data_IF_693507653096
#
_entry.id   IF_693507653096
#
_cell.length_a   1.000
_cell.length_b   1.000
_cell.length_c   1.000
_cell.angle_alpha   90.00
_cell.angle_beta   90.00
_cell.angle_gamma   90.00
#
_symmetry.space_group_name_H-M   'P 1'
#
loop_
_entity.id
_entity.type
_entity.pdbx_description
1 polymer ?
#
# COMPACT_ATOMS: atom_id res chain seq x y z
N UNK A 1 -1.95 3.18 32.71
CA UNK A 1 -0.81 2.77 34.17
C UNK A 1 -0.11 1.89 33.90
N UNK A 2 1.57 2.41 33.46
CA UNK A 2 1.97 1.50 32.69
C UNK A 2 3.24 1.73 33.81
N UNK A 3 4.08 0.98 34.58
CA UNK A 3 5.27 0.59 35.29
C UNK A 3 6.83 1.21 34.74
N UNK A 4 7.22 2.62 34.90
CA UNK A 4 8.73 2.69 34.37
C UNK A 4 9.33 2.50 35.64
N UNK A 5 10.12 1.76 35.72
CA UNK A 5 11.73 1.07 36.40
C UNK A 5 12.54 1.50 36.52
N UNK A 6 13.20 2.19 36.59
CA UNK A 6 14.78 3.16 37.02
C UNK A 6 15.18 2.04 38.27
N UNK A 7 16.43 1.82 38.40
CA UNK A 7 16.89 1.31 39.98
C UNK A 7 18.30 0.58 39.70
N UNK A 8 19.53 0.84 40.16
CA UNK A 8 20.35 0.53 40.30
C UNK A 8 20.66 -0.04 42.17
N UNK A 9 21.23 -0.73 42.12
CA UNK A 9 21.70 -1.39 43.73
C UNK A 9 21.80 -0.37 44.75
N UNK A 10 20.75 -0.36 45.48
CA UNK A 10 20.78 0.35 46.81
C UNK A 10 19.45 1.49 47.19
N UNK A 11 18.73 1.87 45.75
CA UNK A 11 17.72 2.71 45.95
C UNK A 11 16.35 2.08 46.26
N UNK A 12 15.52 2.91 47.06
CA UNK A 12 14.08 2.47 47.92
C UNK A 12 13.28 3.07 46.67
N UNK A 13 12.46 2.22 46.00
CA UNK A 13 11.29 2.12 45.06
C UNK A 13 10.39 3.38 45.42
N UNK A 14 10.25 4.34 44.99
CA UNK A 14 9.17 5.21 44.98
C UNK A 14 8.00 4.55 43.71
N UNK A 15 6.41 5.06 44.07
CA UNK A 15 5.77 4.43 42.64
C UNK A 15 5.33 5.79 42.46
N UNK A 16 6.18 5.80 40.74
CA UNK A 16 5.90 7.06 40.11
C UNK A 16 4.46 6.92 39.31
N UNK A 17 3.84 7.84 39.26
CA UNK A 17 2.43 8.13 37.93
C UNK A 17 2.83 9.47 37.31
N UNK A 18 2.55 9.01 35.78
CA UNK A 18 2.90 10.32 35.05
C UNK A 18 1.91 9.94 34.25
N UNK A 19 1.10 10.91 33.65
CA UNK A 19 -0.15 11.59 32.40
C UNK A 19 0.60 10.83 31.52
N UNK A 20 -0.03 10.27 30.90
CA UNK A 20 0.51 9.58 29.59
C UNK A 20 -0.43 9.98 28.32
N UNK A 21 -1.74 10.82 28.37
CA UNK A 21 -2.71 11.44 27.30
C UNK A 21 -2.79 12.16 27.99
N UNK A 22 -3.23 13.48 27.23
CA UNK A 22 -3.83 14.92 27.34
C UNK A 22 -5.40 14.65 27.14
N UNK A 23 -6.53 15.00 28.03
CA UNK A 23 -7.76 14.96 28.06
C UNK A 23 -8.29 15.97 27.09
N UNK A 24 -8.65 15.80 26.19
CA UNK A 24 -9.64 17.31 25.03
C UNK A 24 -10.75 17.35 25.03
N UNK A 25 -11.10 18.23 25.82
CA UNK A 25 -12.50 18.52 26.32
C UNK A 25 -13.70 18.58 25.31
N UNK A 26 -12.80 18.94 24.32
CA UNK A 26 -13.96 19.63 23.33
C UNK A 26 -14.31 18.29 21.93
N UNK A 27 -13.59 16.71 22.28
CA UNK A 27 -13.48 16.06 20.89
C UNK A 27 -14.86 15.74 20.57
N UNK A 28 -15.17 15.68 19.12
CA UNK A 28 -16.58 15.61 18.78
C UNK A 28 -16.55 13.89 17.52
N UNK A 29 -17.39 13.75 17.05
CA UNK A 29 -17.19 13.09 16.35
C UNK A 29 -16.78 13.53 14.72
N UNK A 30 -16.02 12.40 14.02
CA UNK A 30 -15.96 13.15 12.32
C UNK A 30 -17.71 13.13 11.64
N UNK A 31 -17.54 14.05 11.35
CA UNK A 31 -19.16 14.54 10.68
C UNK A 31 -18.53 14.08 9.18
N UNK A 32 -19.65 13.24 8.35
CA UNK A 32 -19.37 13.11 6.61
C UNK A 32 -20.77 13.82 6.33
N UNK A 33 -20.13 14.93 5.18
CA UNK A 33 -21.20 15.13 3.89
C UNK A 33 -21.59 14.76 3.02
N UNK A 34 -22.64 13.87 2.81
CA UNK A 34 -21.99 13.53 0.75
C UNK A 34 -23.52 14.03 0.37
N UNK A 35 -23.02 14.44 -0.98
CA UNK A 35 -23.56 14.56 -1.75
C UNK A 35 -24.09 13.23 -2.70
N UNK A 36 -24.96 12.57 -3.41
CA UNK A 36 -25.22 11.23 -4.69
C UNK A 36 -25.83 11.63 -5.29
N UNK A 37 -25.60 11.67 -6.64
CA UNK A 37 -26.18 11.29 -8.22
C UNK A 37 -26.07 10.22 -8.61
N UNK A 38 -27.48 9.54 -9.03
CA UNK A 38 -27.43 7.85 -9.13
C UNK A 38 -28.59 8.05 -10.75
N UNK A 39 -27.90 7.52 -11.69
CA UNK A 39 -29.03 7.02 -13.11
C UNK A 39 -29.17 5.58 -13.26
N UNK A 40 -30.38 5.37 -12.84
CA UNK A 40 -30.53 3.83 -13.37
C UNK A 40 -31.15 3.70 -14.97
N UNK A 41 -30.92 2.51 -15.31
CA UNK A 41 -31.08 2.32 -16.83
C UNK A 41 -31.75 0.79 -17.09
N UNK A 42 -32.39 0.15 -17.35
CA UNK A 42 -33.05 -1.22 -18.46
C UNK A 42 -33.62 -0.83 -19.33
N UNK A 43 -32.39 -1.52 -20.42
CA UNK A 43 -32.69 -1.64 -21.80
C UNK A 43 -32.91 -3.57 -22.65
N UNK A 44 -33.76 -3.44 -23.23
CA UNK A 44 -34.10 -4.47 -23.80
C UNK A 44 -34.95 -5.77 -22.87
N UNK A 45 -35.64 -4.80 -22.04
CA UNK A 45 -36.62 -5.84 -21.51
C UNK A 45 -35.99 -6.17 -20.33
N UNK A 46 -35.11 -5.45 -19.86
CA UNK A 46 -33.71 -5.61 -18.59
C UNK A 46 -32.83 -7.20 -18.68
N UNK A 47 -32.80 -6.96 -20.01
CA UNK A 47 -31.37 -7.87 -20.62
C UNK A 47 -30.13 -7.24 -19.64
N UNK A 48 -30.37 -6.02 -20.18
CA UNK A 48 -29.22 -4.80 -20.09
C UNK A 48 -29.68 -3.95 -18.39
N UNK A 49 -29.22 -4.17 -17.87
CA UNK A 49 -29.68 -2.78 -16.37
C UNK A 49 -28.20 -2.18 -16.40
N UNK A 50 -27.69 -1.17 -15.73
CA UNK A 50 -26.64 -0.38 -15.46
C UNK A 50 -27.27 0.63 -14.46
N UNK A 51 -26.40 0.85 -13.39
CA UNK A 51 -26.13 2.17 -12.74
C UNK A 51 -24.95 2.91 -12.85
N UNK A 52 -25.52 4.00 -12.73
CA UNK A 52 -24.04 4.97 -12.93
C UNK A 52 -24.53 5.86 -11.70
N UNK A 53 -23.29 5.88 -10.45
CA UNK A 53 -23.41 7.04 -9.36
C UNK A 53 -21.92 7.79 -9.20
N UNK A 54 -22.63 9.01 -9.32
CA UNK A 54 -21.69 10.46 -9.10
C UNK A 54 -21.66 10.88 -7.69
N UNK A 55 -20.49 10.90 -6.76
CA UNK A 55 -20.47 11.13 -5.27
C UNK A 55 -19.75 12.42 -5.06
N UNK A 56 -19.78 12.82 -3.89
CA UNK A 56 -19.22 13.85 -3.20
C UNK A 56 -19.07 13.66 -1.96
N UNK A 57 -18.04 13.22 -1.18
CA UNK A 57 -18.00 13.12 0.34
C UNK A 57 -17.22 13.89 0.93
N UNK A 58 -17.64 14.70 1.91
CA UNK A 58 -16.43 15.68 2.61
C UNK A 58 -16.94 15.19 4.38
N UNK A 59 -15.62 14.35 4.63
CA UNK A 59 -15.24 14.25 5.66
C UNK A 59 -14.72 15.52 6.78
N UNK A 60 -14.89 16.38 7.50
CA UNK A 60 -14.43 17.19 8.33
C UNK A 60 -13.87 16.18 10.01
N UNK A 61 -13.67 17.28 11.03
CA UNK A 61 -13.08 16.62 11.89
C UNK A 61 -13.05 15.53 12.28
N UNK A 62 -11.62 14.90 11.57
CA UNK A 62 -11.46 13.63 11.89
C UNK A 62 -10.25 13.70 12.76
N UNK A 63 -10.51 12.54 13.21
CA UNK A 63 -9.90 11.97 14.76
C UNK A 63 -8.49 11.26 14.41
N UNK A 64 -7.41 12.57 14.59
CA UNK A 64 -5.96 12.11 14.35
C UNK A 64 -5.34 12.22 15.54
N UNK A 65 -4.38 11.94 15.87
CA UNK A 65 -3.02 11.66 16.71
C UNK A 65 -2.13 12.65 16.64
N UNK A 66 -2.37 14.30 16.87
CA UNK A 66 -1.58 15.32 16.25
C UNK A 66 -0.09 15.59 16.88
N UNK A 67 0.68 16.03 16.20
CA UNK A 67 2.22 16.24 17.30
C UNK A 67 2.02 17.34 18.23
N UNK A 68 2.05 17.43 19.12
CA UNK A 68 2.55 19.16 20.25
C UNK A 68 3.79 19.10 20.27
N UNK A 69 3.91 20.60 20.61
CA UNK A 69 5.48 21.12 20.79
C UNK A 69 5.84 20.09 22.04
N UNK A 70 6.96 19.71 22.08
CA UNK A 70 8.03 19.03 22.82
C UNK A 70 7.95 20.25 24.54
N UNK A 71 7.73 21.12 24.41
CA UNK A 71 7.21 21.97 25.83
C UNK A 71 5.98 21.48 26.60
N UNK A 72 5.17 21.16 25.91
CA UNK A 72 4.13 20.42 26.70
C UNK A 72 4.24 18.78 27.49
N UNK A 73 5.25 18.51 27.15
CA UNK A 73 5.15 17.55 27.85
C UNK A 73 4.62 16.31 27.26
N UNK A 74 4.16 16.44 26.71
CA UNK A 74 3.35 15.43 25.20
C UNK A 74 3.66 15.46 24.29
N UNK A 75 4.06 14.10 23.41
CA UNK A 75 4.38 13.96 22.04
C UNK A 75 3.27 14.02 21.35
N UNK A 76 2.08 13.34 21.39
CA UNK A 76 1.05 13.31 20.84
C UNK A 76 -0.83 13.62 21.29
N UNK A 77 -1.85 14.67 21.05
CA UNK A 77 -3.01 14.68 21.58
C UNK A 77 -3.84 14.41 20.73
N UNK A 78 -5.03 13.80 21.05
CA UNK A 78 -6.31 13.16 20.04
C UNK A 78 -7.26 14.33 19.78
N UNK A 79 -6.92 14.96 18.58
CA UNK A 79 -7.67 16.26 17.80
C UNK A 79 -8.81 15.92 17.23
N UNK A 80 -9.75 16.47 16.90
CA UNK A 80 -10.65 16.30 15.57
C UNK A 80 -9.61 17.56 14.26
N UNK A 81 -9.10 17.21 13.66
CA UNK A 81 -8.08 18.05 12.55
C UNK A 81 -8.05 17.66 11.41
N UNK A 82 -8.28 18.53 10.70
CA UNK A 82 -8.45 18.38 9.29
C UNK A 82 -10.07 18.04 8.50
N UNK A 83 -9.85 18.22 7.03
CA UNK A 83 -10.85 17.88 6.07
C UNK A 83 -10.84 17.20 4.73
N UNK A 84 -10.86 15.98 4.85
CA UNK A 84 -11.05 15.52 3.68
C UNK A 84 -11.75 15.07 2.62
N UNK A 85 -11.83 15.20 0.91
CA UNK A 85 -13.20 14.93 0.15
C UNK A 85 -12.56 13.78 -0.68
N UNK A 86 -13.48 13.00 -0.49
CA UNK A 86 -13.65 11.44 -1.70
C UNK A 86 -14.54 11.96 -2.99
N UNK A 87 -14.21 12.12 -3.79
CA UNK A 87 -14.98 12.53 -5.40
C UNK A 87 -15.22 11.37 -6.45
N UNK A 88 -15.88 10.68 -6.72
CA UNK A 88 -15.82 9.56 -7.14
C UNK A 88 -17.01 9.24 -8.33
N UNK A 89 -17.17 8.20 -9.17
CA UNK A 89 -18.11 7.53 -10.37
C UNK A 89 -18.01 6.25 -10.07
N UNK A 90 -18.61 5.80 -10.11
CA UNK A 90 -18.99 3.82 -9.84
C UNK A 90 -20.07 3.77 -11.21
N UNK A 91 -20.04 2.78 -11.87
CA UNK A 91 -20.47 1.63 -12.71
C UNK A 91 -21.24 0.71 -12.75
N UNK A 92 -21.93 -0.11 -12.48
CA UNK A 92 -22.35 -1.26 -12.45
C UNK A 92 -23.47 -1.44 -13.54
N UNK A 93 -22.96 -2.74 -14.35
CA UNK A 93 -23.78 -2.88 -15.35
C UNK A 93 -24.14 -4.97 -15.02
N UNK A 94 -25.15 -5.25 -15.45
CA UNK A 94 -26.04 -6.51 -15.12
C UNK A 94 -26.16 -6.80 -16.51
N UNK A 95 -25.41 -7.51 -17.27
CA UNK A 95 -25.86 -8.62 -18.76
C UNK A 95 -26.47 -9.67 -19.01
N UNK A 96 -27.61 -10.22 -19.20
CA UNK A 96 -27.64 -11.66 -19.90
C UNK A 96 -27.41 -11.79 -20.82
N UNK A 97 -26.35 -11.88 -20.85
CA UNK A 97 -25.78 -12.38 -22.19
C UNK A 97 -26.51 -13.97 -23.21
N UNK A 98 -26.72 -14.80 -22.59
CA UNK A 98 -27.74 -15.72 -23.00
C UNK A 98 -28.75 -16.04 -22.35
N UNK A 99 -29.74 -16.75 -22.66
CA UNK A 99 -30.72 -17.28 -21.66
C UNK A 99 -31.77 -18.10 -22.72
N UNK A 100 -31.35 -19.47 -22.91
CA UNK A 100 -31.96 -20.42 -23.53
C UNK A 100 -32.57 -21.32 -22.94
N UNK A 101 -32.95 -22.65 -23.20
CA UNK A 101 -33.53 -23.49 -22.49
C UNK A 101 -32.46 -24.89 -21.88
N UNK A 102 -31.45 -24.72 -22.49
CA UNK A 102 -30.18 -25.57 -22.23
C UNK A 102 -29.19 -24.57 -21.39
N UNK A 103 -28.89 -23.54 -21.90
CA UNK A 103 -27.80 -22.37 -21.60
C UNK A 103 -27.99 -21.23 -21.02
N UNK A 104 -27.41 -20.61 -19.54
CA UNK A 104 -27.98 -19.24 -19.16
C UNK A 104 -26.40 -18.62 -19.53
N UNK A 105 -25.83 -17.74 -19.53
CA UNK A 105 -24.83 -16.76 -18.60
C UNK A 105 -25.08 -15.27 -18.73
N UNK A 106 -24.69 -14.92 -17.66
CA UNK A 106 -24.81 -13.68 -17.39
C UNK A 106 -23.73 -13.23 -16.72
N UNK A 107 -23.22 -11.96 -17.12
CA UNK A 107 -22.31 -11.00 -16.92
C UNK A 107 -22.68 -9.67 -15.44
N UNK A 108 -21.93 -9.70 -14.64
CA UNK A 108 -21.79 -8.48 -13.89
C UNK A 108 -20.51 -7.46 -13.38
N UNK A 109 -20.74 -6.54 -13.81
CA UNK A 109 -19.15 -5.67 -14.44
C UNK A 109 -19.47 -4.68 -13.33
N UNK A 110 -19.09 -3.82 -12.41
CA UNK A 110 -18.48 -3.13 -11.82
C UNK A 110 -16.95 -2.04 -11.77
N UNK A 111 -17.02 -1.13 -11.57
CA UNK A 111 -15.92 -0.25 -12.00
C UNK A 111 -15.78 1.09 -10.83
N UNK A 112 -15.21 1.20 -10.18
CA UNK A 112 -15.12 2.29 -9.19
C UNK A 112 -14.04 3.43 -9.40
N UNK A 113 -14.34 4.63 -9.81
CA UNK A 113 -12.94 5.41 -9.64
C UNK A 113 -13.44 6.94 -8.81
N UNK A 114 -12.35 6.80 -7.58
CA UNK A 114 -12.82 7.18 -6.67
C UNK A 114 -10.90 8.59 -6.32
N UNK A 115 -11.52 9.56 -6.20
CA UNK A 115 -10.23 10.71 -6.01
C UNK A 115 -10.12 11.23 -4.37
N UNK A 116 -9.33 10.83 -3.25
CA UNK A 116 -8.93 11.45 -2.65
C UNK A 116 -8.29 12.92 -2.66
N UNK A 117 -8.94 13.85 -1.55
CA UNK A 117 -7.84 14.73 -1.36
C UNK A 117 -7.78 15.63 0.13
N UNK A 118 -7.14 16.09 0.38
CA UNK A 118 -6.82 16.93 2.04
C UNK A 118 -7.45 17.80 1.36
N UNK A 119 -8.37 18.53 2.06
CA UNK A 119 -8.93 20.09 2.02
C UNK A 119 -8.48 21.00 3.10
N UNK A 120 -8.16 20.41 4.51
CA UNK A 120 -7.75 20.98 5.46
C UNK A 120 -7.09 20.13 6.13
N UNK A 121 -5.76 21.00 6.81
CA UNK A 121 -5.21 20.63 8.20
C UNK A 121 -5.70 21.29 8.93
N UNK A 122 -5.12 20.92 10.28
CA UNK A 122 -4.63 22.18 11.14
C UNK A 122 -4.22 23.50 11.07
N UNK A 123 -4.69 24.41 11.65
CA UNK A 123 -4.37 25.85 11.99
C UNK A 123 -2.79 26.31 11.50
N UNK A 124 -2.27 26.65 10.21
CA UNK A 124 -0.60 26.80 10.58
C UNK A 124 -0.55 25.46 9.65
N UNK A 125 -0.86 24.44 9.45
CA UNK A 125 -0.45 22.94 8.89
C UNK A 125 -0.57 22.58 7.72
N UNK A 126 0.33 22.56 6.43
CA UNK A 126 0.04 22.23 5.43
C UNK A 126 0.25 20.93 4.85
N UNK A 127 1.23 20.05 5.73
CA UNK A 127 1.17 18.77 5.88
C UNK A 127 1.70 17.59 7.00
N UNK A 128 1.54 17.13 7.02
CA UNK A 128 1.90 15.81 8.06
C UNK A 128 2.84 14.99 7.36
N UNK A 129 3.86 14.86 8.31
CA UNK A 129 4.83 13.43 7.92
C UNK A 129 4.84 12.57 8.75
N UNK A 130 5.11 11.26 8.47
CA UNK A 130 4.34 10.38 9.06
C UNK A 130 5.69 9.07 8.81
N UNK A 131 6.73 8.40 9.73
CA UNK A 131 7.17 7.52 9.76
C UNK A 131 5.86 6.16 10.42
N UNK A 132 6.05 5.09 9.52
CA UNK A 132 5.06 4.02 10.00
C UNK A 132 5.55 3.33 10.92
N UNK A 133 7.48 3.21 11.47
CA UNK A 133 7.91 2.96 12.63
C UNK A 133 7.81 0.99 12.43
N UNK A 134 8.27 0.75 11.41
CA UNK A 134 8.23 -0.74 10.88
C UNK A 134 10.24 -1.31 10.70
N UNK A 135 10.48 0.14 10.09
CA UNK A 135 12.22 0.02 10.16
C UNK A 135 12.43 1.10 10.33
N UNK A 136 13.57 1.70 11.33
CA UNK A 136 14.05 2.45 11.97
C UNK A 136 15.36 2.83 10.55
N UNK A 137 14.65 4.23 10.47
CA UNK A 137 15.88 4.65 9.05
C UNK A 137 16.10 6.37 9.23
N UNK A 138 15.88 6.42 10.65
CA UNK A 138 15.53 8.09 10.60
C UNK A 138 15.19 9.46 9.67
N UNK A 139 14.13 8.66 8.71
CA UNK A 139 13.39 9.45 8.01
C UNK A 139 11.76 9.28 7.66
N UNK A 140 11.53 10.15 7.53
CA UNK A 140 9.62 10.08 7.20
C UNK A 140 9.13 9.50 6.03
N UNK A 141 8.46 8.50 5.95
CA UNK A 141 8.37 7.83 4.70
C UNK A 141 6.61 7.75 4.36
N UNK A 142 6.14 8.79 4.51
CA UNK A 142 4.59 9.17 4.09
C UNK A 142 4.40 10.56 4.45
N UNK A 143 3.70 11.54 3.90
CA UNK A 143 3.13 12.70 3.58
C UNK A 143 1.77 12.69 3.46
N UNK A 144 1.26 13.53 4.31
CA UNK A 144 -0.85 13.74 3.92
C UNK A 144 -0.61 15.38 3.75
N UNK A 145 -0.48 16.42 2.60
CA UNK A 145 -0.67 17.17 2.26
C UNK A 145 -2.10 17.88 2.01
N UNK A 146 -2.01 19.16 1.86
CA UNK A 146 -3.01 20.10 1.72
C UNK A 146 -3.44 20.19 0.18
N UNK A 147 -4.43 19.45 -0.78
CA UNK A 147 -4.21 19.68 -1.66
C UNK A 147 -4.16 18.81 -2.55
N UNK A 148 -3.48 17.42 -1.93
CA UNK A 148 -2.64 16.43 -2.41
C UNK A 148 -4.05 14.85 -1.75
N UNK A 149 -3.57 14.18 -2.16
CA UNK A 149 -4.33 12.48 -1.43
C UNK A 149 -3.42 12.34 -0.38
N UNK A 150 -4.56 11.41 0.55
CA UNK A 150 -4.13 11.16 1.98
C UNK A 150 -2.99 9.94 2.19
N UNK A 151 -1.88 10.04 2.71
CA UNK A 151 -1.18 9.01 2.75
C UNK A 151 -0.40 8.67 1.42
N UNK A 152 0.27 10.09 1.10
CA UNK A 152 1.61 9.37 0.06
C UNK A 152 2.73 9.34 0.47
N UNK A 153 3.49 8.34 -0.53
CA UNK A 153 4.83 7.95 -0.82
C UNK A 153 5.53 9.26 -0.59
N UNK A 154 6.88 9.02 0.37
CA UNK A 154 7.59 10.45 0.84
C UNK A 154 8.97 10.22 1.01
N UNK A 155 10.34 10.59 -0.32
CA UNK A 155 11.10 10.07 -0.09
C UNK A 155 12.42 10.97 -0.99
N UNK A 156 13.47 10.50 -2.09
CA UNK A 156 14.04 10.67 -2.49
C UNK A 156 14.03 10.41 -3.80
N UNK A 157 14.17 11.29 -4.98
CA UNK A 157 14.24 10.35 -6.57
C UNK A 157 15.45 9.77 -6.14
N UNK A 158 15.69 8.30 -7.10
CA UNK A 158 17.06 7.36 -7.41
C UNK A 158 17.00 8.46 -8.75
N UNK A 159 18.51 8.49 -8.72
CA UNK A 159 19.43 8.92 -10.05
C UNK A 159 20.44 8.18 -10.43
N UNK A 160 20.16 6.84 -9.78
CA UNK A 160 21.50 5.64 -10.34
C UNK A 160 22.18 5.63 -9.07
N UNK A 161 23.50 5.32 -9.53
CA UNK A 161 24.75 4.98 -8.94
C UNK A 161 25.89 5.56 -9.38
N UNK A 162 26.31 5.79 -8.27
CA UNK A 162 27.84 6.63 -8.74
C UNK A 162 28.79 5.88 -9.46
N UNK A 163 29.22 6.26 -10.92
CA UNK A 163 30.29 5.57 -11.52
C UNK A 163 32.05 5.82 -11.30
N UNK A 164 32.66 5.75 -11.30
CA UNK A 164 33.92 5.92 -10.90
C UNK A 164 34.40 6.96 -12.33
N UNK A 165 33.39 7.64 -13.18
CA UNK A 165 33.71 8.61 -14.21
C UNK A 165 33.45 9.87 -13.21
N UNK A 166 32.60 9.77 -12.48
CA UNK A 166 32.28 10.92 -11.48
C UNK A 166 32.73 11.16 -10.34
N UNK A 167 34.23 11.11 -10.07
CA UNK A 167 35.27 11.49 -9.48
C UNK A 167 36.78 11.54 -10.02
N UNK A 168 37.15 12.83 -9.48
CA UNK A 168 38.71 13.10 -9.44
C UNK A 168 39.20 12.09 -8.69
N UNK A 169 40.38 11.08 -8.90
CA UNK A 169 41.12 10.90 -7.95
C UNK A 169 42.43 11.67 -7.43
N UNK A 170 42.64 12.09 -6.52
CA UNK A 170 43.52 12.83 -6.26
C UNK A 170 44.27 12.23 -5.31
N UNK A 171 45.80 11.74 -5.47
CA UNK A 171 46.70 10.80 -4.44
C UNK A 171 45.73 9.81 -3.93
N UNK A 172 44.98 9.05 -4.18
CA UNK A 172 44.15 7.89 -4.04
C UNK A 172 43.08 7.94 -3.32
N UNK A 173 42.57 9.46 -3.08
CA UNK A 173 41.44 9.76 -2.94
C UNK A 173 40.59 10.15 -3.79
N UNK A 174 39.51 9.67 -3.68
CA UNK A 174 38.50 10.15 -4.87
C UNK A 174 37.49 11.15 -4.57
N UNK A 175 37.50 12.08 -5.13
CA UNK A 175 36.60 13.52 -4.64
C UNK A 175 35.59 13.29 -5.75
N UNK A 176 34.44 13.79 -5.59
CA UNK A 176 33.28 14.32 -6.58
C UNK A 176 33.80 15.23 -7.29
N UNK A 177 33.24 15.26 -8.67
CA UNK A 177 33.95 15.88 -9.70
C UNK A 177 32.47 17.41 -9.83
N UNK A 178 32.99 18.50 -9.75
CA UNK A 178 32.33 20.05 -9.74
C UNK A 178 31.17 19.63 -10.39
N UNK A 179 29.96 19.79 -9.62
CA UNK A 179 28.66 20.13 -10.51
C UNK A 179 27.75 18.63 -10.09
N UNK A 180 28.52 17.53 -9.61
CA UNK A 180 27.33 16.49 -9.00
C UNK A 180 27.43 16.16 -7.27
N UNK A 181 26.19 16.08 -7.26
CA UNK A 181 25.88 16.68 -5.56
C UNK A 181 26.28 15.24 -5.13
N UNK A 182 26.50 15.49 -3.72
CA UNK A 182 27.29 14.39 -2.74
C UNK A 182 25.29 14.19 -2.39
N UNK A 183 25.48 12.38 -1.50
CA UNK A 183 24.02 11.87 -1.20
C UNK A 183 23.99 11.99 0.20
N UNK A 184 24.10 12.90 0.62
CA UNK A 184 24.38 13.92 1.56
C UNK A 184 25.68 13.38 2.85
N UNK A 185 26.08 12.25 2.53
CA UNK A 185 27.47 11.69 2.67
C UNK A 185 28.80 12.29 1.98
N UNK A 186 29.30 11.17 2.31
CA UNK A 186 30.57 10.90 1.45
C UNK A 186 30.51 9.72 0.79
N UNK A 187 30.26 9.88 -0.98
CA UNK A 187 30.16 8.60 -1.30
C UNK A 187 31.36 8.62 -2.29
N UNK A 188 30.80 7.07 -2.72
CA UNK A 188 32.10 6.31 -3.41
C UNK A 188 31.55 5.71 -4.86
N UNK A 189 32.42 5.35 -5.59
CA UNK A 189 31.64 4.24 -7.03
C UNK A 189 30.89 3.09 -6.34
N UNK A 190 29.84 3.19 -6.91
CA UNK A 190 28.70 2.24 -6.52
C UNK A 190 27.65 2.32 -5.39
N UNK A 191 27.84 3.99 -4.95
CA UNK A 191 27.18 4.79 -3.88
C UNK A 191 25.90 5.39 -4.55
N UNK A 192 24.85 4.89 -3.87
CA UNK A 192 23.80 5.65 -4.06
C UNK A 192 23.29 6.92 -4.66
N UNK A 193 22.92 7.29 -5.76
CA UNK A 193 23.11 8.85 -6.10
C UNK A 193 21.49 8.94 -6.74
N UNK A 194 21.65 10.73 -5.75
CA UNK A 194 20.05 11.08 -5.81
C UNK A 194 19.50 12.20 -6.89
N UNK A 195 18.57 12.93 -6.92
CA UNK A 195 18.33 14.28 -7.86
C UNK A 195 18.58 15.07 -6.92
N UNK A 196 19.44 16.06 -6.85
CA UNK A 196 19.08 17.26 -5.87
C UNK A 196 18.47 18.37 -6.67
N UNK A 197 17.22 18.14 -6.43
CA UNK A 197 15.87 19.29 -6.43
C UNK A 197 15.88 20.54 -6.65
N UNK A 198 17.33 21.02 -5.70
CA UNK A 198 16.93 22.99 -5.38
C UNK A 198 18.51 23.38 -5.62
N UNK A 199 19.24 22.63 -5.93
CA UNK A 199 20.53 22.61 -6.95
C UNK A 199 21.71 23.39 -6.10
N UNK A 200 21.69 23.00 -4.63
CA UNK A 200 22.45 23.31 -3.76
C UNK A 200 23.90 22.13 -3.40
N UNK A 201 23.77 21.12 -4.24
CA UNK A 201 25.41 20.80 -4.28
C UNK A 201 25.29 19.14 -3.56
N UNK A 202 23.79 18.79 -2.29
CA UNK A 202 23.87 18.16 -0.89
C UNK A 202 22.62 17.78 -0.51
N UNK A 203 22.65 16.48 -1.13
CA UNK A 203 20.88 15.59 -0.74
C UNK A 203 20.60 15.68 0.23
N UNK A 204 19.12 16.40 0.92
CA UNK A 204 19.10 16.47 2.40
C UNK A 204 17.37 16.43 2.23
N UNK A 205 17.11 16.89 3.34
CA UNK A 205 15.38 16.85 3.61
C UNK A 205 14.71 17.86 2.11
N UNK A 206 15.23 19.00 2.48
CA UNK A 206 14.60 20.14 1.14
C UNK A 206 14.86 19.05 -0.95
N UNK A 207 15.38 18.22 -0.55
CA UNK A 207 15.22 16.72 -1.51
C UNK A 207 14.14 16.26 -2.06
N UNK A 208 13.73 16.67 -0.63
CA UNK A 208 12.31 14.76 -0.42
C UNK A 208 11.38 15.68 -0.63
N UNK A 209 10.27 14.41 -1.61
CA UNK A 209 9.06 14.77 -2.61
C UNK A 209 8.21 13.35 -2.66
N UNK A 210 7.31 14.02 -2.74
CA UNK A 210 6.08 12.85 -3.17
C UNK A 210 6.75 12.25 -4.19
N UNK A 211 6.86 10.42 -4.17
CA UNK A 211 7.37 9.69 -4.86
C UNK A 211 6.20 8.23 -4.88
N UNK A 212 5.30 8.16 -4.92
CA UNK A 212 4.54 7.13 -4.95
C UNK A 212 2.60 7.92 -4.71
N UNK A 213 1.85 7.33 -5.16
CA UNK A 213 0.47 7.63 -4.89
C UNK A 213 0.35 6.14 -4.82
N UNK A 214 -0.34 6.30 -3.37
CA UNK A 214 -0.94 4.62 -2.66
C UNK A 214 -2.67 4.69 -2.92
N UNK A 215 -3.27 5.69 -3.49
CA UNK A 215 -4.71 5.62 -4.03
C UNK A 215 -4.88 4.83 -5.64
N UNK A 216 -5.89 4.06 -5.40
CA UNK A 216 -5.71 3.61 -7.12
C UNK A 216 -6.51 4.86 -8.07
N UNK A 217 -6.07 4.35 -9.27
CA UNK A 217 -6.93 5.14 -10.30
C UNK A 217 -8.73 4.53 -10.44
N UNK A 218 -8.09 3.41 -10.28
CA UNK A 218 -9.71 2.52 -9.91
C UNK A 218 -9.69 1.42 -9.98
N UNK A 219 -10.74 0.53 -9.28
CA UNK A 219 -10.68 -0.45 -8.98
C UNK A 219 -12.02 -1.20 -9.75
N UNK A 220 -12.25 -2.68 -9.48
CA UNK A 220 -13.81 -2.75 -10.59
C UNK A 220 -13.18 -4.87 -10.53
N UNK A 221 -14.06 -5.43 -10.74
CA UNK A 221 -14.64 -6.42 -10.80
C UNK A 221 -15.58 -6.82 -12.09
N UNK A 222 -15.42 -8.29 -12.10
CA UNK A 222 -16.05 -8.83 -13.62
C UNK A 222 -16.57 -10.49 -13.01
N UNK A 223 -18.02 -10.62 -12.87
CA UNK A 223 -18.44 -11.93 -12.13
C UNK A 223 -19.00 -12.61 -13.96
N UNK A 224 -18.87 -13.51 -13.95
CA UNK A 224 -19.53 -14.41 -15.07
C UNK A 224 -20.48 -15.52 -14.67
N UNK A 225 -21.21 -15.79 -14.50
CA UNK A 225 -21.96 -17.14 -14.11
C UNK A 225 -22.38 -17.68 -15.97
N UNK A 226 -22.07 -19.08 -15.44
CA UNK A 226 -22.59 -19.36 -16.56
C UNK A 226 -23.26 -21.05 -16.42
N UNK A 227 -24.72 -21.34 -17.09
CA UNK A 227 -25.43 -22.71 -16.25
C UNK A 227 -25.99 -23.32 -17.46
N UNK A 228 -25.58 -25.17 -17.05
CA UNK A 228 -25.78 -25.55 -18.59
C UNK A 228 -25.96 -26.86 -17.49
N UNK A 229 -27.57 -27.33 -18.06
CA UNK A 229 -28.26 -28.73 -17.67
C UNK A 229 -27.72 -29.05 -16.16
N UNK A 230 -27.88 -28.47 -15.27
CA UNK A 230 -27.50 -29.01 -13.84
C UNK A 230 -26.13 -28.29 -13.18
N UNK A 231 -25.30 -27.88 -13.86
CA UNK A 231 -24.44 -27.50 -13.68
C UNK A 231 -24.77 -26.36 -13.65
N UNK A 232 -23.83 -25.12 -12.55
CA UNK A 232 -23.38 -23.60 -12.83
C UNK A 232 -21.99 -23.79 -12.60
N UNK A 233 -21.15 -22.74 -12.93
CA UNK A 233 -19.82 -22.11 -13.04
C UNK A 233 -19.86 -20.75 -12.84
N UNK A 234 -19.34 -20.21 -11.57
CA UNK A 234 -18.90 -18.95 -11.71
C UNK A 234 -17.45 -18.48 -11.73
N UNK A 235 -17.34 -17.46 -12.16
CA UNK A 235 -15.89 -17.05 -12.03
C UNK A 235 -15.53 -15.25 -11.94
N UNK A 236 -15.20 -15.21 -11.23
CA UNK A 236 -15.26 -13.78 -10.40
C UNK A 236 -13.45 -13.20 -11.06
N UNK A 237 -13.39 -11.96 -11.39
CA UNK A 237 -12.19 -11.02 -11.31
C UNK A 237 -12.00 -10.24 -10.85
N UNK A 238 -11.11 -9.68 -10.03
CA UNK A 238 -10.81 -8.37 -9.22
C UNK A 238 -9.69 -7.39 -9.45
N UNK A 239 -9.80 -6.39 -10.13
CA UNK A 239 -8.54 -5.72 -10.15
C UNK A 239 -8.83 -4.54 -9.87
N UNK A 240 -6.80 -3.78 -9.33
CA UNK A 240 -7.12 -2.59 -8.71
C UNK A 240 -6.01 -1.94 -9.74
N UNK A 241 -6.08 -0.67 -10.61
CA UNK A 241 -4.86 0.04 -11.13
C UNK A 241 -4.38 1.55 -10.72
N UNK A 242 -3.17 1.50 -10.79
CA UNK A 242 -2.58 3.38 -10.46
C UNK A 242 -1.87 3.38 -8.76
N UNK A 243 -2.60 2.37 -8.04
CA UNK A 243 -1.40 2.28 -7.23
C UNK A 243 -0.36 2.04 -6.66
N UNK A 244 0.89 2.72 -6.17
CA UNK A 244 1.75 2.25 -5.62
C UNK A 244 2.14 2.11 -4.64
N UNK A 245 3.00 0.86 -4.43
CA UNK A 245 3.31 -0.01 -2.71
C UNK A 245 5.06 0.59 -3.07
N UNK A 246 4.86 0.87 -1.45
CA UNK A 246 6.36 0.81 -0.79
C UNK A 246 6.68 -0.31 -0.24
N UNK A 247 7.98 -0.70 -0.64
CA UNK A 247 8.15 -2.24 -0.14
C UNK A 247 10.02 -2.41 0.47
N UNK A 248 9.59 -1.76 1.59
CA UNK A 248 10.47 -1.56 2.56
C UNK A 248 11.78 -3.34 2.55
N UNK A 249 11.00 -4.37 2.57
CA UNK A 249 11.77 -4.99 2.01
C UNK A 249 12.55 -5.19 1.34
N UNK A 250 12.50 -4.43 0.04
CA UNK A 250 13.61 -4.17 -0.69
C UNK A 250 14.35 -3.23 -0.38
N UNK A 251 13.96 -2.29 0.49
CA UNK A 251 15.16 -1.44 0.68
C UNK A 251 15.87 -1.84 2.13
N UNK A 252 15.32 -2.83 2.58
CA UNK A 252 16.69 -3.70 3.48
C UNK A 252 17.25 -4.83 3.06
N UNK A 253 16.44 -5.74 2.52
CA UNK A 253 17.32 -7.19 2.05
C UNK A 253 17.62 -6.72 0.51
N UNK A 254 17.73 -5.95 -0.35
CA UNK A 254 18.32 -5.44 -1.47
C UNK A 254 19.69 -4.62 -1.77
N UNK A 255 20.12 -4.21 -0.15
CA UNK A 255 20.48 -3.36 0.68
C UNK A 255 21.69 -4.52 0.82
N UNK A 256 23.30 -4.37 0.35
CA UNK A 256 24.50 -5.34 0.79
C UNK A 256 24.74 -5.33 2.41
N UNK A 257 24.59 -4.05 2.80
CA UNK A 257 24.56 -3.51 4.47
C UNK A 257 23.27 -3.26 4.97
N UNK A 258 22.25 -3.65 4.34
CA UNK A 258 20.68 -3.48 5.23
C UNK A 258 21.03 -3.60 6.42
N UNK A 259 20.85 -5.06 6.80
CA UNK A 259 21.01 -5.84 8.30
C UNK A 259 22.35 -6.83 7.97
N UNK A 260 23.30 -6.41 9.16
CA UNK A 260 24.82 -7.40 9.31
C UNK A 260 24.69 -8.49 9.63
N UNK A 261 24.75 -9.90 8.84
CA UNK A 261 24.68 -11.69 8.81
C UNK A 261 23.11 -11.71 9.09
N UNK A 262 22.09 -11.15 8.20
CA UNK A 262 21.21 -11.65 7.08
C UNK A 262 21.25 -12.46 6.01
N UNK A 263 20.26 -13.03 5.59
CA UNK A 263 20.04 -13.50 4.10
C UNK A 263 19.56 -12.09 3.58
N UNK A 264 19.47 -11.91 2.34
CA UNK A 264 19.41 -10.64 1.78
C UNK A 264 18.31 -11.82 0.35
N UNK A 265 18.32 -10.55 -0.86
CA UNK A 265 17.22 -11.13 -1.74
C UNK A 265 18.50 -11.36 -2.97
N UNK A 266 18.00 -12.57 -3.64
CA UNK A 266 18.86 -12.52 -5.07
C UNK A 266 19.61 -11.78 -5.49
N UNK A 267 18.73 -10.56 -5.66
CA UNK A 267 19.38 -9.19 -6.22
C UNK A 267 20.22 -8.66 -5.80
N UNK A 268 20.81 -9.53 -4.60
CA UNK A 268 22.58 -8.82 -4.29
C UNK A 268 23.36 -9.41 -5.03
N UNK A 269 22.86 -10.42 -5.74
CA UNK A 269 24.02 -11.22 -6.90
C UNK A 269 24.70 -9.79 -7.71
N UNK A 270 23.95 -8.98 -8.00
CA UNK A 270 23.90 -8.04 -9.45
C UNK A 270 24.46 -6.81 -8.35
N UNK A 271 25.06 -6.67 -7.23
CA UNK A 271 25.86 -5.72 -6.98
C UNK A 271 26.55 -4.97 -8.30
N UNK A 272 26.84 -3.44 -7.43
CA UNK A 272 27.71 -2.71 -8.36
C UNK A 272 29.00 -3.17 -7.95
N UNK A 273 29.86 -3.34 -9.22
CA UNK A 273 31.12 -3.30 -9.23
C UNK A 273 31.76 -3.02 -10.16
N UNK A 274 32.80 -2.64 -10.29
CA UNK A 274 34.23 -1.88 -11.47
C UNK A 274 33.40 -3.00 -12.60
N UNK A 275 33.16 -4.52 -12.40
CA UNK A 275 32.88 -5.29 -13.83
C UNK A 275 31.37 -5.43 -13.84
N UNK A 276 30.69 -4.84 -13.11
CA UNK A 276 29.23 -4.97 -13.15
C UNK A 276 28.48 -3.51 -12.99
N UNK A 277 28.90 -2.47 -13.62
CA UNK A 277 28.46 -0.93 -12.95
C UNK A 277 27.13 -0.59 -13.41
N UNK A 278 26.28 -1.44 -14.55
CA UNK A 278 25.19 -1.42 -15.41
C UNK A 278 23.85 -2.19 -14.31
N UNK A 279 23.85 -1.71 -13.32
CA UNK A 279 22.44 -2.09 -12.18
C UNK A 279 22.19 -0.88 -11.03
N UNK A 280 21.25 -1.64 -10.35
CA UNK A 280 20.64 -0.40 -9.30
C UNK A 280 20.78 -1.05 -7.94
N UNK A 281 21.42 -2.19 -8.01
CA UNK A 281 21.52 -2.61 -6.40
C UNK A 281 23.39 -1.96 -6.04
N UNK A 282 23.38 -0.64 -5.18
CA UNK A 282 24.50 -0.31 -4.46
C UNK A 282 25.82 -1.05 -4.41
N UNK A 283 27.08 -1.02 -4.27
CA UNK A 283 28.12 -1.52 -4.17
C UNK A 283 28.13 -1.69 -2.54
N UNK A 284 28.97 -3.09 -2.45
CA UNK A 284 28.66 -2.95 -0.47
C UNK A 284 29.60 -2.22 0.17
N UNK A 285 31.14 -2.47 -0.75
CA UNK A 285 31.67 -1.61 0.01
C UNK A 285 33.00 -1.14 -1.11
N UNK A 286 33.30 -0.49 -1.66
CA UNK A 286 34.61 -0.01 -2.41
C UNK A 286 35.76 0.73 -1.82
N UNK A 287 36.51 0.66 -2.11
CA UNK A 287 37.83 0.80 -1.48
C UNK A 287 37.30 0.93 0.20
N UNK A 288 37.23 2.25 0.42
CA UNK A 288 36.93 2.50 1.81
C UNK A 288 35.29 3.09 2.39
N UNK A 289 34.79 3.12 0.93
CA UNK A 289 33.49 3.56 1.10
C UNK A 289 32.08 2.54 0.66
N UNK A 290 31.34 2.82 1.72
CA UNK A 290 29.58 1.90 1.62
C UNK A 290 29.26 2.48 0.79
N UNK A 291 28.27 2.08 -0.23
CA UNK A 291 27.38 1.93 -1.30
C UNK A 291 25.96 2.48 -0.77
N UNK A 292 25.68 2.20 0.32
CA UNK A 292 24.31 2.46 1.23
C UNK A 292 24.77 4.14 1.80
N UNK A 293 23.62 4.54 1.34
CA UNK A 293 23.31 6.05 2.08
C UNK A 293 23.34 6.07 3.64
N UNK A 294 23.51 7.50 4.18
CA UNK A 294 23.15 8.20 5.94
C UNK A 294 21.62 7.41 5.95
N UNK A 295 21.67 7.53 6.75
CA UNK A 295 20.42 7.20 7.79
C UNK A 295 19.78 8.92 7.55
N UNK A 296 18.33 9.07 7.61
CA UNK A 296 17.74 9.98 7.04
C UNK A 296 17.74 9.81 5.43
N UNK A 297 18.58 9.74 4.59
CA UNK A 297 18.32 9.83 2.73
C UNK A 297 18.56 7.64 2.83
N UNK A 298 17.44 7.14 2.75
CA UNK A 298 16.96 5.78 2.35
C UNK A 298 16.38 5.71 1.88
N UNK A 299 15.15 5.99 1.88
CA UNK A 299 14.06 5.83 0.83
C UNK A 299 14.01 6.75 -0.60
N UNK A 300 13.19 6.15 -1.63
CA UNK A 300 13.74 6.70 -2.23
C UNK A 300 12.38 6.16 -3.77
N UNK A 301 12.14 6.44 -4.74
CA UNK A 301 11.08 5.84 -5.44
C UNK A 301 11.90 4.35 -6.25
N UNK A 302 13.10 4.04 -5.89
CA UNK A 302 13.59 2.54 -6.41
C UNK A 302 13.07 1.92 -5.31
N UNK A 303 12.29 1.76 -4.31
CA UNK A 303 11.74 1.15 -3.79
C UNK A 303 10.24 1.26 -3.86
N UNK A 304 9.82 2.21 -4.46
CA UNK A 304 8.17 2.59 -4.67
C UNK A 304 7.60 1.66 -6.22
N UNK A 305 6.90 0.92 -5.53
CA UNK A 305 6.45 -0.32 -7.14
C UNK A 305 4.97 0.11 -7.55
N UNK A 306 4.94 -0.35 -8.75
CA UNK A 306 3.36 -0.31 -9.12
C UNK A 306 2.84 -1.41 -8.65
N UNK A 307 1.51 -1.34 -8.05
CA UNK A 307 0.58 -2.05 -6.94
C UNK A 307 -0.56 -2.72 -7.75
N UNK A 308 -0.67 -2.60 -9.11
CA UNK A 308 -1.42 -2.72 -10.33
C UNK A 308 -1.73 -4.40 -10.15
N UNK A 309 -3.25 -5.19 -10.58
CA UNK A 309 -3.33 -6.10 -10.61
C UNK A 309 -4.24 -6.52 -11.01
N UNK A 310 -4.52 -7.10 -11.55
CA UNK A 310 -6.08 -8.29 -11.84
C UNK A 310 -5.93 -9.95 -11.03
N UNK A 311 -7.06 -10.28 -10.08
CA UNK A 311 -6.68 -11.27 -9.77
C UNK A 311 -8.11 -12.45 -10.13
N UNK A 312 -7.93 -13.97 -10.68
CA UNK A 312 -8.68 -14.78 -10.67
C UNK A 312 -9.02 -14.97 -9.36
N UNK A 313 -10.18 -14.22 -8.92
CA UNK A 313 -10.49 -14.33 -7.07
C UNK A 313 -11.30 -15.04 -6.83
N UNK A 314 -12.22 -15.54 -7.74
CA UNK A 314 -13.24 -17.21 -7.64
C UNK A 314 -13.08 -17.71 -8.50
N UNK A 315 -13.53 -18.80 -8.42
CA UNK A 315 -13.74 -19.87 -9.39
C UNK A 315 -14.48 -21.12 -8.49
N UNK A 316 -15.74 -21.25 -8.53
CA UNK A 316 -17.03 -22.09 -7.99
C UNK A 316 -17.76 -23.05 -9.19
N UNK A 317 -17.69 -24.04 -9.61
CA UNK A 317 -18.56 -25.28 -9.87
C UNK A 317 -19.52 -26.12 -8.94
N UNK A 318 -20.50 -25.62 -9.58
CA UNK A 318 -21.91 -26.29 -8.69
C UNK A 318 -22.17 -27.37 -9.68
N UNK A 319 -23.11 -28.74 -9.43
CA UNK A 319 -24.22 -29.65 -10.12
C UNK A 319 -24.99 -29.58 -9.28
N UNK A 320 -26.52 -29.37 -9.67
CA UNK A 320 -28.08 -29.95 -9.15
C UNK A 320 -28.08 -31.30 -9.17
N UNK A 321 -28.19 -32.47 -8.27
CA UNK A 321 -28.90 -33.70 -9.54
C UNK A 321 -30.60 -33.21 -9.39
N UNK A 322 -30.79 -34.31 -11.34
CA UNK A 322 -31.65 -34.06 -11.70
C UNK A 322 -32.86 -34.90 -10.47
N UNK A 323 -33.88 -34.44 -10.07
CA UNK A 323 -34.90 -34.64 -9.39
C UNK A 323 -35.62 -35.44 -9.62
N UNK A 324 -35.12 -36.58 -10.98
CA UNK A 324 -35.76 -38.23 -11.49
C UNK A 324 -34.64 -39.17 -10.50
N UNK A 325 -33.82 -38.77 -10.09
CA UNK A 325 -32.72 -39.47 -9.35
C UNK A 325 -33.22 -39.38 -7.86
N UNK A 326 -34.08 -38.39 -7.35
CA UNK A 326 -34.62 -38.28 -6.06
C UNK A 326 -36.28 -38.74 -5.93
N UNK A 327 -36.13 -39.61 -5.82
CA UNK A 327 -37.68 -40.51 -6.11
C UNK A 327 -38.65 -40.88 -4.34
N UNK A 328 -37.47 -40.47 -3.51
CA UNK A 328 -37.72 -40.95 -2.11
C UNK A 328 -38.94 -39.96 -1.66
N UNK A 329 -39.32 -38.73 -2.05
CA UNK A 329 -39.88 -37.79 -1.57
C UNK A 329 -39.69 -36.87 -0.14
N UNK A 330 -38.65 -37.67 0.36
CA UNK A 330 -38.01 -36.71 1.88
C UNK A 330 -36.55 -36.18 1.66
N UNK A 331 -36.36 -36.30 0.21
CA UNK A 331 -35.24 -35.01 -0.73
C UNK A 331 -35.08 -34.66 -1.63
N UNK A 332 -35.51 -32.87 -0.91
CA UNK A 332 -35.56 -32.19 -2.00
C UNK A 332 -34.66 -31.61 -3.18
N UNK A 333 -33.44 -31.79 -2.31
CA UNK A 333 -32.38 -31.45 -3.65
C UNK A 333 -31.21 -31.72 -2.92
N UNK A 334 -30.51 -31.97 -3.77
CA UNK A 334 -28.77 -32.32 -3.73
C UNK A 334 -28.14 -31.54 -4.60
N UNK A 335 -27.10 -30.98 -3.97
CA UNK A 335 -26.29 -29.91 -5.03
C UNK A 335 -24.82 -30.14 -4.22
N UNK A 336 -23.99 -30.67 -5.32
CA UNK A 336 -22.55 -30.90 -4.91
C UNK A 336 -21.73 -29.62 -5.71
N UNK A 337 -20.47 -28.91 -4.87
CA UNK A 337 -19.66 -28.11 -5.16
C UNK A 337 -18.41 -28.22 -4.84
N UNK A 338 -17.48 -27.51 -6.12
CA UNK A 338 -15.90 -27.03 -5.75
C UNK A 338 -16.05 -25.41 -6.14
N UNK A 339 -14.95 -24.88 -4.84
CA UNK A 339 -14.85 -23.52 -5.16
C UNK A 339 -13.11 -23.43 -4.58
N UNK A 340 -12.77 -22.37 -5.13
CA UNK A 340 -10.84 -21.89 -5.17
C UNK A 340 -11.11 -20.53 -5.33
N UNK A 341 -10.28 -19.95 -3.94
CA UNK A 341 -10.42 -18.60 -4.34
C UNK A 341 -8.84 -18.49 -4.70
N UNK A 342 -8.27 -16.97 -4.79
CA UNK A 342 -7.02 -16.26 -4.68
C UNK A 342 -6.10 -17.39 -6.11
N UNK A 343 -7.11 -17.82 -6.94
CA UNK A 343 -5.77 -18.87 -7.65
C UNK A 343 -4.46 -18.18 -8.39
N UNK A 344 -5.15 -17.04 -8.94
CA UNK A 344 -3.63 -16.14 -9.59
C UNK A 344 -3.92 -14.90 -9.36
N UNK A 345 -2.90 -14.08 -9.54
CA UNK A 345 -2.76 -12.58 -9.09
C UNK A 345 -1.70 -11.88 -10.78
N UNK A 346 -2.17 -11.73 -11.54
CA UNK A 346 -1.00 -10.71 -12.74
C UNK A 346 -0.92 -9.75 -11.83
N UNK A 347 0.34 -9.23 -11.92
CA UNK A 347 0.83 -7.88 -11.47
C UNK A 347 2.29 -8.06 -11.49
N UNK A 348 2.77 -6.87 -11.77
CA UNK A 348 4.23 -6.28 -11.89
C UNK A 348 5.21 -5.95 -10.48
N UNK A 349 4.17 -6.22 -9.35
CA UNK A 349 4.80 -6.37 -8.21
C UNK A 349 5.81 -7.23 -8.20
N UNK A 350 7.09 -6.67 -7.06
CA UNK A 350 7.93 -7.83 -6.69
C UNK A 350 7.76 -8.92 -5.99
N UNK A 351 7.36 -7.73 -4.67
CA UNK A 351 6.24 -8.80 -3.98
C UNK A 351 5.51 -10.18 -3.87
N UNK A 352 4.95 -10.32 -2.52
CA UNK A 352 3.94 -11.35 -2.85
C UNK A 352 2.47 -11.22 -3.04
N UNK A 353 2.27 -10.05 -2.56
CA UNK A 353 0.62 -9.74 -3.00
C UNK A 353 0.74 -7.99 -3.24
N UNK A 354 -0.22 -7.49 -4.10
CA UNK A 354 0.06 -5.84 -4.63
C UNK A 354 -0.78 -5.43 -3.69
N UNK A 355 -2.06 -6.17 -3.18
CA UNK A 355 -2.93 -5.73 -2.36
C UNK A 355 -2.40 -5.16 -0.51
N UNK A 356 -1.21 -5.31 -0.21
CA UNK A 356 -0.13 -5.13 0.74
C UNK A 356 -0.90 -3.97 1.45
N UNK A 357 -0.72 -4.22 2.74
CA UNK A 357 -1.00 -2.73 3.56
C UNK A 357 -0.85 -2.96 5.25
N UNK A 358 0.52 -3.31 5.42
CA UNK A 358 0.98 -3.53 6.77
C UNK A 358 0.63 -2.00 8.08
N UNK A 359 -0.18 -2.43 8.92
CA UNK A 359 -0.29 -1.36 9.66
C UNK A 359 0.92 -0.56 10.55
N UNK A 360 1.21 0.52 10.84
CA UNK A 360 2.34 1.31 11.32
C UNK A 360 2.57 0.91 12.83
N UNK A 361 3.42 0.96 13.62
CA UNK A 361 3.35 0.87 15.22
C UNK A 361 3.53 2.15 16.18
N UNK A 362 3.17 2.30 16.77
CA UNK A 362 3.70 3.53 17.58
C UNK A 362 2.02 4.43 17.93
N UNK A 363 0.65 3.84 17.43
CA UNK A 363 -0.76 4.57 17.81
C UNK A 363 -0.72 5.02 16.19
N UNK A 364 -0.13 5.22 15.41
CA UNK A 364 -0.19 5.87 14.03
C UNK A 364 -0.96 5.52 13.41
N UNK A 365 -1.97 6.20 12.69
CA UNK A 365 -3.19 5.64 11.98
C UNK A 365 -3.22 4.84 10.45
N UNK A 366 -3.35 4.20 10.25
CA UNK A 366 -3.00 3.29 9.16
C UNK A 366 -3.43 3.70 7.80
N UNK A 367 -4.60 5.11 7.60
CA UNK A 367 -4.84 5.59 6.73
C UNK A 367 -3.79 6.29 6.28
N UNK A 368 -2.54 6.74 7.27
CA UNK A 368 -1.41 8.04 7.07
C UNK A 368 -0.36 7.19 5.99
N UNK A 369 -0.85 5.81 6.29
CA UNK A 369 0.68 4.66 5.46
C UNK A 369 -0.07 3.47 4.87
N UNK A 370 -0.94 4.36 3.90
CA UNK A 370 -1.72 3.15 3.38
C UNK A 370 -0.28 2.21 2.09
N UNK A 371 -0.46 1.05 1.39
CA UNK A 371 0.45 0.38 1.09
C UNK A 371 1.89 0.26 1.45
N UNK A 372 1.86 0.13 2.44
CA UNK A 372 3.44 -0.48 3.30
C UNK A 372 3.28 -2.21 3.08
N UNK A 373 4.83 -2.70 2.51
CA UNK A 373 5.12 -3.84 2.82
C UNK A 373 6.62 -3.79 3.25
N UNK A 374 5.95 -4.67 4.40
CA UNK A 374 6.82 -4.88 5.51
C UNK A 374 7.07 -6.26 5.97
N UNK A 375 6.94 -7.65 5.77
CA UNK A 375 6.98 -9.20 5.91
C UNK A 375 5.59 -9.25 6.34
N UNK A 376 4.76 -8.86 4.88
CA UNK A 376 3.38 -8.96 5.07
C UNK A 376 3.26 -10.64 4.39
N UNK A 377 2.57 -11.74 5.04
CA UNK A 377 2.23 -12.81 4.05
C UNK A 377 0.97 -12.50 3.07
N UNK A 378 1.06 -13.12 2.45
CA UNK A 378 0.36 -12.87 0.82
C UNK A 378 -1.13 -13.78 1.19
N UNK A 379 -2.28 -13.92 0.01
CA UNK A 379 -3.51 -14.38 0.47
C UNK A 379 -3.20 -15.75 0.04
N UNK A 380 -3.57 -16.96 1.13
CA UNK A 380 -3.23 -18.13 0.28
C UNK A 380 -4.48 -18.38 -0.74
N UNK A 381 -4.01 -19.16 -1.71
CA UNK A 381 -4.92 -19.57 -2.92
C UNK A 381 -5.63 -21.34 -1.67
N UNK A 382 -6.95 -20.97 -1.51
CA UNK A 382 -7.83 -22.01 -0.99
C UNK A 382 -8.76 -22.60 -1.66
N UNK A 383 -8.83 -24.04 -1.51
CA UNK A 383 -9.43 -24.68 -2.41
C UNK A 383 -10.25 -25.43 -1.47
N UNK A 384 -11.98 -25.87 -1.22
CA UNK A 384 -12.68 -26.25 -0.60
C UNK A 384 -13.28 -26.88 -1.77
N UNK A 385 -12.99 -28.62 -2.03
CA UNK A 385 -13.84 -29.62 -2.34
C UNK A 385 -14.77 -30.69 -1.42
N UNK A 386 -15.56 -31.59 -1.70
CA UNK A 386 -16.82 -31.89 -1.20
C UNK A 386 -17.80 -30.88 -0.59
N UNK A 387 -18.22 -29.77 -0.76
CA UNK A 387 -19.35 -29.38 -0.56
C UNK A 387 -20.50 -29.97 -1.14
N UNK A 388 -21.31 -30.26 -0.22
CA UNK A 388 -22.59 -31.06 -0.40
C UNK A 388 -23.81 -29.91 0.40
N UNK A 389 -25.10 -29.74 -0.46
CA UNK A 389 -25.80 -29.17 0.34
C UNK A 389 -27.10 -29.73 -0.43
N UNK A 390 -27.83 -30.44 1.14
CA UNK A 390 -29.18 -31.50 0.88
C UNK A 390 -30.00 -30.47 1.28
N UNK A 391 -31.22 -30.72 0.74
CA UNK A 391 -32.45 -29.92 1.32
C UNK A 391 -33.61 -31.19 1.25
N UNK A 392 -34.69 -31.31 2.63
CA UNK A 392 -35.62 -32.52 2.42
C UNK A 392 -37.03 -31.69 2.54
#
# INVERSE_FOLDING_TARGET
>A
MILVMYGGSGEQYALGAYINNLGVPNLRWETTAQYNFGLDFGLFKNRIQGEVDYYIKNTTDLLLNAEMASSTGFERVQQNVGEVQNKGLEFTLRSVNISNKNFKWSSNFNIAFNRNKVIALNQGQDAIYVDPQRVILGEFKYITKVGEPVGQIYGLQFDGLYQIDDFNSNNGVLELKDGIPSNGGVPGPGSVKYVDVNGDGTINEADRGVIGNTNPDFIGGLNNTFKYKGFDLQVLFQWSSGSNVLNLNRAELESPQGRSFRNGFVGLLDQWTPSNPDTNIHTGLYGSTFGRPIAGNRISDLYVEDASFIRLKTVSLGYDLPKKLLSNGFIKSVRFSVSAQNLHTWTNYSGYDPEVSVPPRGGISRTLTPNLDWSAYPQSVTITSGGAKITF
#
